data_IF_653524908047
#
_entry.id   IF_653524908047
#
_cell.length_a   1.000
_cell.length_b   1.000
_cell.length_c   1.000
_cell.angle_alpha   90.00
_cell.angle_beta   90.00
_cell.angle_gamma   90.00
#
_symmetry.space_group_name_H-M   'P 1'
#
loop_
_entity.id
_entity.type
_entity.pdbx_description
1 polymer ?
#
# COMPACT_ATOMS: atom_id res chain seq x y z
N UNK A 1 -15.53 4.37 -8.50
CA UNK A 1 -15.45 3.78 -8.04
C UNK A 1 -15.79 2.45 -7.94
N UNK A 2 -16.60 2.11 -8.69
CA UNK A 2 -16.67 0.46 -9.53
C UNK A 2 -15.39 -0.71 -9.46
N UNK A 3 -14.08 0.18 -10.43
CA UNK A 3 -13.00 -0.54 -10.09
C UNK A 3 -12.46 -0.50 -8.97
N UNK A 4 -12.44 -0.26 -7.98
CA UNK A 4 -12.41 -0.17 -7.00
C UNK A 4 -12.53 -1.67 -6.13
N UNK A 5 -14.12 -1.57 -5.89
CA UNK A 5 -15.01 -2.46 -5.90
C UNK A 5 -14.83 -3.88 -6.43
N UNK A 6 -14.89 -3.82 -7.83
CA UNK A 6 -14.21 -5.22 -8.14
C UNK A 6 -12.44 -5.62 -7.89
N UNK A 7 -11.52 -4.43 -7.73
CA UNK A 7 -10.80 -5.26 -7.64
C UNK A 7 -10.56 -5.90 -6.00
N UNK A 8 -11.44 -5.49 -4.87
CA UNK A 8 -11.47 -5.80 -3.38
C UNK A 8 -12.59 -7.36 -3.77
N UNK A 9 -13.32 -7.41 -4.71
CA UNK A 9 -13.81 -8.54 -5.09
C UNK A 9 -13.00 -9.38 -5.59
N UNK A 10 -12.25 -9.34 -6.12
CA UNK A 10 -10.95 -10.14 -6.60
C UNK A 10 -10.13 -10.16 -5.81
N UNK A 11 -9.69 -9.88 -4.62
CA UNK A 11 -8.93 -9.90 -4.05
C UNK A 11 -9.38 -11.27 -2.54
N UNK A 12 -10.21 -11.26 -2.61
CA UNK A 12 -11.42 -12.07 -1.93
C UNK A 12 -11.46 -13.43 -2.64
N UNK A 13 -11.62 -13.46 -4.31
CA UNK A 13 -12.13 -14.78 -4.83
C UNK A 13 -13.95 -14.62 -4.99
N UNK A 14 -14.36 -13.29 -4.59
CA UNK A 14 -15.60 -12.89 -5.25
C UNK A 14 -15.96 -12.20 -6.25
N UNK A 15 -14.96 -12.17 -7.38
CA UNK A 15 -15.62 -11.55 -7.75
C UNK A 15 -16.31 -12.65 -9.31
N UNK A 16 -17.18 -12.02 -10.16
CA UNK A 16 -17.94 -12.76 -11.02
C UNK A 16 -18.14 -11.94 -11.77
N UNK A 17 -17.87 -11.56 -13.40
CA UNK A 17 -18.04 -11.11 -14.29
C UNK A 17 -19.14 -11.23 -15.04
N UNK A 18 -20.34 -10.86 -14.77
CA UNK A 18 -21.67 -10.57 -15.48
C UNK A 18 -23.26 -9.64 -14.68
N UNK A 19 -22.72 -8.26 -13.70
CA UNK A 19 -23.73 -7.72 -13.37
C UNK A 19 -23.82 -6.80 -14.95
N UNK A 20 -25.12 -6.18 -15.21
CA UNK A 20 -25.19 -5.09 -16.22
C UNK A 20 -25.05 -3.80 -15.54
N UNK A 21 -24.74 -3.64 -14.56
CA UNK A 21 -24.06 -2.13 -13.69
C UNK A 21 -22.29 -2.51 -13.47
N UNK A 22 -22.00 -3.05 -13.40
CA UNK A 22 -20.53 -3.20 -13.16
C UNK A 22 -19.55 -3.62 -13.89
N UNK A 23 -19.98 -3.11 -15.77
CA UNK A 23 -18.92 -3.25 -16.76
C UNK A 23 -17.73 -2.34 -16.63
N UNK A 24 -16.86 -2.60 -16.09
CA UNK A 24 -15.67 -2.42 -16.29
C UNK A 24 -15.64 -1.37 -18.09
N UNK A 25 -14.55 -0.39 -17.99
CA UNK A 25 -14.00 -0.01 -19.39
C UNK A 25 -13.64 -1.17 -20.03
N UNK A 26 -13.92 -1.67 -21.47
CA UNK A 26 -13.01 -2.29 -21.84
C UNK A 26 -11.16 -2.26 -21.54
N UNK A 27 -10.53 -3.41 -21.38
CA UNK A 27 -8.84 -3.36 -21.14
C UNK A 27 -9.17 -3.32 -19.68
N UNK A 28 -9.89 -3.03 -18.96
CA UNK A 28 -9.52 -3.23 -17.25
C UNK A 28 -9.33 -4.58 -16.73
N UNK A 29 -9.27 -5.52 -17.37
CA UNK A 29 -9.50 -6.44 -17.01
C UNK A 29 -8.12 -7.47 -17.71
N UNK A 30 -7.61 -6.71 -18.31
CA UNK A 30 -6.09 -7.06 -19.53
C UNK A 30 -5.06 -6.25 -18.52
N UNK A 31 -5.09 -5.85 -17.73
CA UNK A 31 -3.82 -5.01 -16.95
C UNK A 31 -3.67 -6.29 -16.06
N UNK A 32 -2.28 -6.00 -16.37
CA UNK A 32 -1.02 -7.24 -15.49
C UNK A 32 -1.80 -7.08 -13.72
N UNK A 33 -1.80 -6.02 -13.94
CA UNK A 33 -1.88 -5.42 -12.02
C UNK A 33 -2.96 -6.04 -11.62
N UNK A 34 -4.13 -6.42 -12.23
CA UNK A 34 -5.62 -6.64 -11.61
C UNK A 34 -5.85 -8.57 -11.65
N UNK A 35 -4.80 -8.77 -12.25
CA UNK A 35 -3.87 -10.54 -11.83
C UNK A 35 -3.12 -10.89 -10.62
N UNK A 36 -2.83 -9.55 -10.08
CA UNK A 36 -1.78 -9.30 -8.96
C UNK A 36 -2.88 -9.82 -7.96
N UNK A 37 -2.23 -11.00 -6.93
CA UNK A 37 -3.01 -11.36 -5.81
C UNK A 37 -2.58 -10.06 -4.87
N UNK A 38 -3.65 -9.23 -4.21
CA UNK A 38 -3.08 -8.64 -2.80
C UNK A 38 -2.67 -9.43 -1.60
N UNK A 39 -2.61 -8.95 -0.57
CA UNK A 39 -2.16 -9.12 0.69
C UNK A 39 -3.68 -9.45 1.70
N UNK A 40 -4.59 -8.84 1.26
CA UNK A 40 -5.61 -8.58 2.04
C UNK A 40 -6.12 -10.37 1.85
N UNK A 41 -6.63 -10.68 3.09
CA UNK A 41 -7.39 -11.64 3.74
C UNK A 41 -8.95 -11.07 4.46
N UNK A 42 -9.92 -12.70 4.36
CA UNK A 42 -10.66 -12.32 5.37
C UNK A 42 -10.17 -12.40 6.79
N UNK A 43 -11.00 -10.87 7.17
CA UNK A 43 -10.05 -10.66 8.70
C UNK A 43 -10.31 -12.11 9.58
N UNK A 44 -9.06 -12.46 10.47
CA UNK A 44 -8.58 -13.53 11.63
C UNK A 44 -8.29 -12.61 12.11
N UNK A 45 -8.61 -13.19 13.26
CA UNK A 45 -8.06 -13.29 15.01
C UNK A 45 -6.78 -14.33 15.54
N UNK A 46 -6.16 -13.26 16.17
CA UNK A 46 -4.57 -14.70 16.59
C UNK A 46 -4.93 -14.27 17.98
N UNK A 47 -5.71 -14.88 19.03
CA UNK A 47 -5.50 -14.62 20.52
C UNK A 47 -4.06 -15.77 21.07
N UNK A 48 -3.71 -16.50 20.91
CA UNK A 48 -2.88 -17.53 21.37
C UNK A 48 -1.15 -16.84 20.99
N UNK A 49 -1.12 -15.64 21.43
CA UNK A 49 0.37 -14.47 20.87
C UNK A 49 1.44 -15.28 22.36
N UNK A 50 2.11 -16.02 21.76
CA UNK A 50 3.25 -16.48 23.03
C UNK A 50 4.62 -15.89 22.88
N UNK A 51 4.94 -14.84 21.93
CA UNK A 51 6.07 -13.78 21.99
C UNK A 51 5.40 -12.66 22.72
N UNK A 52 6.69 -11.57 23.29
CA UNK A 52 6.12 -10.66 23.97
C UNK A 52 6.85 -9.54 22.91
N UNK A 53 6.05 -8.09 23.00
CA UNK A 53 6.14 -6.83 22.43
C UNK A 53 6.69 -5.95 23.26
N UNK A 54 7.57 -5.19 22.91
CA UNK A 54 7.69 -4.31 23.70
C UNK A 54 7.87 -2.85 23.11
N UNK A 55 6.75 -1.95 23.70
CA UNK A 55 7.38 -0.17 22.73
C UNK A 55 7.65 0.79 23.57
N UNK A 56 9.18 0.71 24.34
CA UNK A 56 8.95 1.85 25.21
C UNK A 56 8.63 2.99 24.95
N UNK A 57 8.88 3.93 25.26
CA UNK A 57 9.20 5.57 25.11
C UNK A 57 10.53 5.75 24.36
N UNK A 58 10.50 6.96 23.77
CA UNK A 58 11.39 7.84 22.95
C UNK A 58 12.89 7.89 24.17
N UNK A 59 12.24 8.84 25.59
CA UNK A 59 13.29 8.73 26.90
C UNK A 59 13.72 7.47 27.34
N UNK A 60 12.68 6.47 27.47
CA UNK A 60 12.83 4.94 28.07
C UNK A 60 14.18 4.37 27.16
N UNK A 61 13.88 4.23 25.91
CA UNK A 61 14.99 3.83 25.30
C UNK A 61 16.41 4.49 25.28
N UNK A 62 16.43 6.13 25.38
CA UNK A 62 17.90 6.47 25.30
C UNK A 62 18.14 6.56 26.20
N UNK A 63 17.51 5.90 28.12
CA UNK A 63 17.75 6.06 29.23
C UNK A 63 18.32 4.46 29.38
N UNK A 64 17.66 3.90 28.54
CA UNK A 64 18.45 2.23 28.67
C UNK A 64 19.49 1.75 27.50
N UNK A 65 19.46 3.13 27.01
CA UNK A 65 20.68 2.55 25.29
C UNK A 65 22.03 1.69 26.01
N UNK A 66 22.27 1.54 27.03
CA UNK A 66 23.27 0.52 27.42
C UNK A 66 22.96 -0.90 27.55
N UNK A 67 21.66 -0.65 28.18
CA UNK A 67 20.89 -1.95 28.49
C UNK A 67 20.00 -2.52 27.75
N UNK A 68 19.69 -2.12 26.44
CA UNK A 68 18.76 -2.72 25.46
C UNK A 68 19.83 -2.99 24.29
N UNK A 69 19.42 -4.20 23.72
CA UNK A 69 18.09 -5.08 23.64
C UNK A 69 18.32 -6.41 25.11
N UNK A 70 19.34 -6.28 25.49
CA UNK A 70 19.27 -6.80 27.23
C UNK A 70 20.29 -8.49 26.36
N UNK A 71 20.35 -9.29 27.58
CA UNK A 71 20.70 -10.71 27.27
C UNK A 71 20.12 -11.65 26.21
N UNK A 72 20.98 -12.01 25.39
CA UNK A 72 20.78 -13.03 24.39
C UNK A 72 20.93 -12.41 23.04
N UNK A 73 20.30 -13.59 22.06
CA UNK A 73 20.64 -13.17 21.11
C UNK A 73 19.67 -11.91 20.44
N UNK A 74 20.59 -11.24 19.78
CA UNK A 74 20.09 -9.51 18.85
C UNK A 74 19.81 -9.56 17.60
N UNK A 75 18.32 -9.60 16.88
CA UNK A 75 18.41 -9.33 15.33
C UNK A 75 17.66 -7.79 15.54
N UNK A 76 18.31 -6.76 14.70
CA UNK A 76 17.98 -6.03 14.07
C UNK A 76 17.13 -5.91 12.67
N UNK A 77 15.54 -5.40 11.92
CA UNK A 77 15.37 -5.70 11.17
C UNK A 77 14.94 -4.36 10.39
N UNK A 78 14.92 -4.29 9.22
CA UNK A 78 14.48 -2.68 8.80
C UNK A 78 14.11 -3.26 7.32
N UNK A 79 13.27 -2.49 6.84
CA UNK A 79 12.68 -2.43 5.40
C UNK A 79 12.34 -1.00 4.67
N UNK A 80 13.03 -0.70 3.43
CA UNK A 80 12.89 0.16 2.24
C UNK A 80 12.13 0.30 1.26
N UNK A 81 11.73 1.51 0.43
CA UNK A 81 11.35 1.65 -0.35
C UNK A 81 12.07 2.67 -1.11
N UNK A 82 12.91 2.17 -2.30
CA UNK A 82 13.56 3.21 -3.16
C UNK A 82 12.54 3.77 -4.67
N UNK A 83 12.98 4.03 -5.41
CA UNK A 83 11.94 4.27 -6.97
C UNK A 83 12.45 3.37 -7.99
N UNK A 84 13.06 2.28 -7.51
CA UNK A 84 13.28 1.24 -8.37
C UNK A 84 12.77 0.10 -7.95
N UNK A 85 12.22 -0.04 -6.55
CA UNK A 85 11.54 -1.35 -6.06
C UNK A 85 11.80 -0.88 -4.51
N UNK A 86 11.66 -2.45 -3.80
CA UNK A 86 11.42 -1.96 -2.32
C UNK A 86 12.21 -3.72 -1.87
N UNK A 87 12.58 -3.13 -0.76
CA UNK A 87 13.51 -4.17 -0.19
C UNK A 87 13.35 -4.75 1.53
N UNK A 88 13.90 -5.35 2.81
CA UNK A 88 13.70 -6.07 3.45
C UNK A 88 15.25 -6.67 4.01
N UNK A 89 15.27 -6.21 5.00
CA UNK A 89 16.76 -6.79 5.62
C UNK A 89 16.64 -6.65 7.09
N UNK A 90 17.28 -8.15 7.66
CA UNK A 90 18.05 -8.25 9.03
C UNK A 90 19.47 -8.36 9.30
N UNK A 91 20.13 -7.34 9.94
CA UNK A 91 21.29 -7.88 10.73
C UNK A 91 21.16 -8.86 12.17
N UNK A 92 22.02 -9.97 12.15
CA UNK A 92 21.95 -10.62 13.76
C UNK A 92 22.98 -10.08 14.27
N UNK A 93 23.24 -9.80 15.55
CA UNK A 93 24.66 -8.75 16.11
C UNK A 93 25.45 -9.91 16.78
N UNK A 94 25.11 -11.42 16.79
CA UNK A 94 26.22 -12.20 17.63
C UNK A 94 27.07 -13.05 16.43
N UNK A 95 26.33 -13.63 15.39
CA UNK A 95 27.11 -13.67 14.10
C UNK A 95 27.55 -12.64 13.39
N UNK A 96 27.42 -11.55 13.37
CA UNK A 96 27.52 -10.41 12.57
C UNK A 96 26.83 -11.37 11.16
N UNK A 97 25.79 -11.82 10.84
CA UNK A 97 25.42 -11.97 9.44
C UNK A 97 24.48 -10.84 8.77
N UNK A 98 24.63 -10.72 8.42
CA UNK A 98 23.86 -9.85 7.43
C UNK A 98 23.25 -10.34 5.42
N UNK A 99 22.05 -10.21 5.90
CA UNK A 99 20.96 -10.54 4.60
C UNK A 99 19.79 -9.20 4.20
N UNK A 100 19.68 -9.36 3.10
CA UNK A 100 18.94 -8.77 2.15
C UNK A 100 17.81 -9.19 1.42
N UNK A 101 17.00 -8.79 0.80
CA UNK A 101 15.83 -9.38 0.44
C UNK A 101 15.49 -8.38 -0.50
N UNK A 102 15.15 -8.02 -1.50
CA UNK A 102 14.67 -7.40 -2.69
C UNK A 102 13.03 -8.27 -3.08
N UNK A 103 12.08 -7.10 -2.93
CA UNK A 103 10.43 -7.68 -2.92
C UNK A 103 9.85 -6.66 -4.33
N UNK A 104 10.51 -6.50 -4.83
CA UNK A 104 9.92 -5.60 -6.30
C UNK A 104 9.06 -4.45 -6.26
N UNK A 105 8.07 -4.14 -6.94
CA UNK A 105 7.93 -2.72 -7.13
C UNK A 105 6.42 -2.76 -6.02
N UNK A 106 5.87 -3.84 -6.18
CA UNK A 106 4.43 -3.96 -5.25
C UNK A 106 4.04 -4.13 -3.96
N UNK A 107 5.36 -4.31 -3.07
CA UNK A 107 5.35 -3.94 -1.80
C UNK A 107 5.53 -3.26 -1.22
N UNK A 108 4.80 -2.41 0.11
CA UNK A 108 5.19 -1.35 1.03
C UNK A 108 5.75 -0.98 2.03
N UNK A 109 6.37 -0.24 2.16
CA UNK A 109 7.00 -0.24 3.14
C UNK A 109 7.05 -0.84 4.76
N UNK A 110 5.38 -1.02 4.74
CA UNK A 110 5.16 -1.45 6.18
C UNK A 110 5.17 -3.05 5.59
N UNK A 111 5.01 -3.38 4.72
CA UNK A 111 5.06 -5.05 4.04
C UNK A 111 6.67 -5.47 4.12
N UNK A 112 7.63 -4.42 3.38
CA UNK A 112 9.04 -4.94 3.53
C UNK A 112 9.51 -5.34 5.39
N UNK A 113 9.06 -4.43 6.13
CA UNK A 113 9.30 -5.03 7.93
C UNK A 113 8.52 -5.82 8.41
N UNK A 114 7.38 -5.84 7.77
CA UNK A 114 6.78 -7.14 8.41
C UNK A 114 7.44 -8.67 7.48
N UNK A 115 8.15 -8.32 6.73
CA UNK A 115 8.96 -9.60 5.66
C UNK A 115 10.19 -9.84 6.50
N UNK A 116 10.99 -8.24 6.75
CA UNK A 116 12.32 -8.52 7.37
C UNK A 116 11.62 -9.34 8.64
N UNK A 117 11.32 -9.28 9.44
CA UNK A 117 10.83 -9.81 10.87
C UNK A 117 10.59 -11.16 10.52
N UNK A 118 9.42 -11.72 9.91
CA UNK A 118 9.26 -12.59 9.09
C UNK A 118 10.14 -13.89 8.90
N UNK A 119 11.37 -13.02 7.40
CA UNK A 119 12.46 -14.19 7.71
C UNK A 119 13.42 -14.06 8.51
N UNK A 120 13.57 -13.13 9.41
CA UNK A 120 14.57 -13.27 10.57
C UNK A 120 14.11 -14.64 11.23
N UNK A 121 12.41 -14.48 11.64
CA UNK A 121 11.89 -15.22 12.49
C UNK A 121 12.02 -17.05 11.78
N UNK A 122 12.00 -16.79 10.68
CA UNK A 122 11.86 -18.39 9.51
C UNK A 122 13.78 -18.83 10.06
N UNK A 123 14.59 -17.79 9.95
CA UNK A 123 15.38 -18.26 10.40
C UNK A 123 16.38 -18.79 11.20
N UNK A 124 15.53 -18.01 12.30
CA UNK A 124 15.91 -18.66 13.72
C UNK A 124 15.73 -20.29 13.55
N UNK A 125 14.25 -20.35 13.02
CA UNK A 125 13.69 -21.41 13.48
C UNK A 125 14.50 -22.56 12.35
N UNK A 126 15.46 -22.29 11.04
CA UNK A 126 15.86 -23.35 10.12
C UNK A 126 17.29 -23.28 10.80
N UNK A 127 18.41 -22.30 11.74
CA UNK A 127 18.97 -22.69 12.70
C UNK A 127 18.35 -23.51 13.79
N UNK A 128 17.72 -23.77 14.02
CA UNK A 128 17.16 -24.73 15.03
C UNK A 128 17.12 -24.29 16.13
N UNK A 129 16.91 -22.70 16.47
CA UNK A 129 17.44 -22.24 17.84
C UNK A 129 16.25 -22.92 18.95
N UNK A 130 17.13 -23.19 19.95
CA UNK A 130 16.78 -24.21 21.36
C UNK A 130 16.99 -22.94 22.44
N UNK A 131 15.98 -23.05 23.32
CA UNK A 131 16.46 -22.77 24.81
C UNK A 131 16.88 -21.03 24.63
N UNK A 132 17.05 -20.52 23.83
CA UNK A 132 17.53 -18.97 23.65
C UNK A 132 16.47 -17.78 23.76
N UNK A 133 17.10 -16.89 24.32
CA UNK A 133 16.31 -15.32 24.69
C UNK A 133 16.96 -14.88 23.31
N UNK A 134 15.46 -14.47 22.47
CA UNK A 134 15.92 -13.64 21.41
C UNK A 134 15.35 -12.15 20.97
N UNK A 135 15.79 -11.51 20.79
CA UNK A 135 15.14 -10.10 21.02
C UNK A 135 15.34 -9.69 19.21
N UNK A 136 14.14 -9.67 18.75
CA UNK A 136 14.28 -8.99 17.09
C UNK A 136 13.63 -7.08 17.23
N UNK A 137 14.78 -6.36 17.15
CA UNK A 137 14.54 -4.70 16.87
C UNK A 137 13.77 -4.52 15.62
N UNK A 138 12.73 -3.82 15.81
CA UNK A 138 12.07 -2.80 15.14
C UNK A 138 11.92 -1.53 14.83
N UNK A 139 12.48 -0.44 14.31
CA UNK A 139 11.97 0.65 14.37
C UNK A 139 10.61 1.37 14.11
N UNK A 140 9.95 0.74 13.36
CA UNK A 140 8.49 0.62 13.25
C UNK A 140 7.22 0.48 14.03
N UNK A 141 6.97 1.00 14.89
CA UNK A 141 6.24 1.31 16.04
C UNK A 141 4.57 0.78 14.89
N UNK A 142 4.72 0.88 13.67
CA UNK A 142 3.12 0.17 13.30
C UNK A 142 3.26 -1.17 12.90
N UNK A 143 4.28 -1.63 12.44
CA UNK A 143 4.39 -2.84 12.29
C UNK A 143 4.43 -3.67 14.29
N UNK A 144 4.90 -3.34 14.88
CA UNK A 144 4.63 -3.84 16.15
C UNK A 144 3.51 -3.96 16.95
N UNK A 145 2.83 -2.77 16.57
CA UNK A 145 1.36 -2.76 17.06
C UNK A 145 0.33 -3.49 16.15
N UNK A 146 0.36 -3.54 14.73
CA UNK A 146 0.34 -4.54 13.65
C UNK A 146 0.33 -6.44 14.60
N UNK A 147 1.05 -6.87 14.70
CA UNK A 147 1.68 -8.25 15.41
C UNK A 147 0.96 -7.85 16.41
N UNK A 148 0.89 -7.35 17.42
CA UNK A 148 0.27 -7.00 18.57
C UNK A 148 -1.26 -7.13 18.41
N UNK A 149 -2.05 -6.29 17.88
CA UNK A 149 -3.81 -6.40 17.38
C UNK A 149 -3.73 -8.04 17.22
N UNK A 150 -4.83 -8.05 17.76
CA UNK A 150 -5.58 -9.84 17.91
C UNK A 150 -6.77 -9.64 16.44
N UNK A 151 -6.62 -8.74 15.75
CA UNK A 151 -7.26 -8.65 14.25
C UNK A 151 -6.27 -8.45 13.57
N UNK A 152 -6.13 -9.18 12.21
CA UNK A 152 -6.00 -8.79 11.04
C UNK A 152 -6.32 -9.06 9.76
N UNK A 153 -6.31 -8.06 8.67
CA UNK A 153 -6.31 -8.63 7.38
C UNK A 153 -6.00 -8.60 6.00
N UNK A 154 -4.33 -8.81 6.73
CA UNK A 154 -3.67 -9.06 5.62
C UNK A 154 -2.57 -10.47 6.37
N UNK A 155 -2.30 -10.97 5.29
CA UNK A 155 -1.60 -12.07 4.95
C UNK A 155 -0.43 -12.18 5.48
N UNK A 156 0.72 -11.26 5.10
CA UNK A 156 1.78 -11.28 5.60
C UNK A 156 1.92 -10.70 6.87
N UNK A 157 0.76 -10.08 7.55
CA UNK A 157 0.96 -10.17 8.86
C UNK A 157 0.62 -11.85 9.99
N UNK A 158 -0.54 -12.10 9.61
CA UNK A 158 -0.65 -13.18 9.77
C UNK A 158 0.50 -14.22 9.96
N UNK A 159 0.76 -14.37 8.57
CA UNK A 159 2.06 -15.51 8.69
C UNK A 159 3.22 -15.19 9.41
N UNK A 160 3.46 -13.75 9.69
CA UNK A 160 4.67 -13.59 10.65
C UNK A 160 3.96 -13.39 11.90
N UNK A 161 2.64 -13.62 12.51
CA UNK A 161 2.19 -13.83 13.66
C UNK A 161 2.30 -15.35 14.24
N UNK A 162 2.32 -15.91 12.93
CA UNK A 162 2.38 -17.69 12.92
C UNK A 162 3.78 -18.28 13.20
N UNK A 163 4.53 -17.88 12.28
CA UNK A 163 6.05 -18.02 12.45
C UNK A 163 6.95 -17.56 13.84
N UNK A 164 6.63 -15.93 14.42
CA UNK A 164 7.14 -15.59 15.38
C UNK A 164 6.68 -16.35 16.43
N UNK A 165 4.99 -17.24 16.14
CA UNK A 165 4.89 -17.56 17.32
C UNK A 165 5.44 -19.05 17.67
N UNK A 166 6.01 -19.89 16.32
CA UNK A 166 6.56 -21.05 16.23
C UNK A 166 8.22 -20.80 17.08
N UNK A 167 8.39 -20.02 16.34
CA UNK A 167 9.49 -19.49 17.16
C UNK A 167 10.08 -20.24 18.70
N UNK A 168 8.64 -20.12 19.50
CA UNK A 168 8.89 -20.08 20.64
C UNK A 168 8.67 -21.57 21.27
N UNK A 169 8.14 -21.87 20.39
CA UNK A 169 8.70 -23.65 20.74
C UNK A 169 8.95 -24.45 21.24
N UNK A 170 11.12 -24.32 20.71
CA UNK A 170 11.46 -24.99 21.41
C UNK A 170 11.96 -24.24 22.66
N UNK A 171 10.97 -23.80 23.47
CA UNK A 171 11.38 -23.29 25.14
C UNK A 171 12.21 -21.83 24.66
N UNK A 172 11.87 -21.18 23.62
CA UNK A 172 12.84 -20.04 23.01
C UNK A 172 11.81 -19.03 23.69
N UNK A 173 12.41 -17.65 24.20
CA UNK A 173 11.73 -16.52 24.96
C UNK A 173 11.91 -15.14 23.66
N UNK A 174 10.85 -15.58 22.88
CA UNK A 174 11.16 -14.10 22.09
C UNK A 174 10.28 -12.99 22.38
N UNK A 175 11.21 -11.99 22.07
CA UNK A 175 10.36 -10.64 22.25
C UNK A 175 10.16 -9.96 21.08
N UNK A 176 10.15 -8.90 20.45
CA UNK A 176 10.09 -8.26 19.49
C UNK A 176 9.87 -6.82 20.10
N UNK A 177 10.78 -5.92 20.04
CA UNK A 177 11.29 -4.64 20.45
C UNK A 177 11.56 -3.46 19.89
N UNK A 178 10.84 -2.32 20.02
CA UNK A 178 10.61 -1.01 19.30
C UNK A 178 12.04 -0.54 19.87
N UNK A 179 12.90 -0.20 18.40
CA UNK A 179 14.32 0.58 18.82
C UNK A 179 13.90 2.12 18.11
N UNK A 180 14.06 3.31 18.52
CA UNK A 180 14.58 4.64 17.76
C UNK A 180 15.23 4.49 16.87
N UNK A 181 14.45 4.73 15.58
CA UNK A 181 15.15 4.71 14.01
C UNK A 181 16.15 5.85 13.96
N UNK A 182 17.72 6.00 13.14
CA UNK A 182 18.24 7.55 13.26
C UNK A 182 18.93 7.80 14.19
N UNK A 183 19.03 7.07 15.04
CA UNK A 183 19.60 7.06 16.52
C UNK A 183 21.07 6.66 17.23
N UNK A 184 21.39 6.44 15.81
CA UNK A 184 22.98 6.06 15.91
C UNK A 184 23.02 4.57 16.42
N UNK A 185 22.02 3.75 16.28
CA UNK A 185 21.61 1.68 16.94
C UNK A 185 22.97 1.41 16.14
N UNK A 186 24.16 1.43 15.96
CA UNK A 186 25.15 0.41 15.07
C UNK A 186 24.17 -0.81 14.27
N UNK A 187 23.48 -1.98 14.81
CA UNK A 187 22.43 -2.66 14.20
C UNK A 187 21.29 -2.25 13.60
N UNK A 188 20.52 -1.36 13.88
CA UNK A 188 19.72 -0.60 13.39
C UNK A 188 20.33 -0.28 11.68
N UNK A 189 21.15 1.15 12.26
CA UNK A 189 21.95 1.83 10.93
C UNK A 189 22.32 0.61 9.41
N UNK A 190 22.95 -0.58 10.14
CA UNK A 190 23.25 -1.98 9.05
C UNK A 190 21.80 -2.55 8.43
N UNK A 191 20.97 -2.96 9.41
CA UNK A 191 19.16 -3.48 8.98
C UNK A 191 18.59 -2.28 7.64
N UNK A 192 18.95 -0.48 8.27
CA UNK A 192 18.41 0.29 7.03
C UNK A 192 19.49 0.06 5.75
N UNK A 193 20.76 -0.18 6.03
CA UNK A 193 21.50 -0.43 4.80
C UNK A 193 21.41 -1.61 3.98
N UNK A 194 20.59 -2.72 4.67
CA UNK A 194 20.41 -3.79 4.16
C UNK A 194 19.07 -3.90 3.55
N UNK A 195 18.28 -3.16 3.72
CA UNK A 195 16.75 -3.33 3.49
C UNK A 195 17.05 -2.03 2.11
N UNK A 196 17.74 -0.96 1.93
CA UNK A 196 18.35 -0.22 1.22
C UNK A 196 18.76 -0.79 0.21
N UNK A 197 19.96 -1.36 0.26
CA UNK A 197 20.64 -2.59 -0.75
C UNK A 197 19.70 -3.66 -1.66
N UNK A 198 18.43 -3.77 -0.68
CA UNK A 198 17.51 -5.20 -1.45
C UNK A 198 16.71 -4.03 -1.96
N UNK A 199 16.28 -2.74 -1.81
CA UNK A 199 15.39 -2.06 -2.74
C UNK A 199 16.04 -1.82 -3.97
N UNK A 200 17.19 -1.44 -4.30
CA UNK A 200 18.04 -1.76 -5.31
C UNK A 200 18.37 -2.44 -6.09
N UNK A 201 18.41 -3.49 -5.36
CA UNK A 201 18.43 -4.96 -6.30
C UNK A 201 17.08 -5.28 -6.90
N UNK A 202 17.51 -6.33 -8.00
CA UNK A 202 16.59 -6.17 -8.91
C UNK A 202 16.03 -8.03 -8.16
N UNK A 203 14.51 -8.41 -8.47
CA UNK A 203 14.04 -9.70 -7.31
C UNK A 203 14.21 -10.97 -7.88
N UNK A 204 15.19 -11.64 -7.16
CA UNK A 204 15.48 -13.03 -7.33
C UNK A 204 14.04 -14.00 -7.21
N UNK A 205 13.96 -14.78 -8.45
CA UNK A 205 12.48 -15.65 -8.51
C UNK A 205 11.26 -15.24 -9.03
N UNK A 206 10.19 -15.48 -8.97
CA UNK A 206 8.72 -15.54 -9.54
C UNK A 206 8.19 -14.37 -9.24
N UNK A 207 7.80 -13.31 -9.45
CA UNK A 207 7.22 -12.15 -8.72
C UNK A 207 5.38 -12.59 -8.39
N UNK A 208 4.89 -12.25 -7.53
CA UNK A 208 4.88 -11.42 -6.35
C UNK A 208 5.56 -12.58 -5.30
N UNK A 209 6.61 -12.27 -4.60
CA UNK A 209 7.39 -12.26 -2.96
C UNK A 209 6.12 -12.32 -1.53
N UNK A 210 5.54 -11.17 -1.84
CA UNK A 210 4.55 -11.17 -1.01
C UNK A 210 3.21 -10.89 -1.91
N UNK A 211 2.11 -10.88 -1.31
CA UNK A 211 1.14 -10.08 -1.65
C UNK A 211 1.46 -8.75 -1.94
N UNK A 212 0.47 -7.97 -2.96
CA UNK A 212 0.73 -6.78 -3.67
C UNK A 212 -0.09 -6.13 -2.37
N UNK A 213 0.60 -4.62 -2.17
CA UNK A 213 -0.46 -3.74 -1.55
C UNK A 213 -1.65 -3.21 -2.21
N UNK A 214 -2.41 -3.10 -1.37
CA UNK A 214 -3.64 -2.68 -1.76
C UNK A 214 -3.52 -1.09 -2.62
N UNK A 215 -3.31 -0.20 -1.82
CA UNK A 215 -2.86 0.93 -2.13
C UNK A 215 -2.00 1.31 -3.47
N UNK A 216 -1.00 0.65 -3.61
CA UNK A 216 -0.26 0.54 -4.95
C UNK A 216 -0.89 -0.43 -5.98
N UNK A 217 -1.84 -1.00 -6.03
CA UNK A 217 -2.69 -1.41 -6.88
C UNK A 217 -3.81 -0.68 -7.66
N UNK A 218 -4.28 -0.74 -6.22
CA UNK A 218 -5.88 0.83 -6.81
C UNK A 218 -5.24 2.02 -7.15
N UNK A 219 -4.02 2.44 -7.15
CA UNK A 219 -2.92 3.53 -7.34
C UNK A 219 -2.82 3.62 -8.96
N UNK A 220 -2.69 2.82 -9.55
CA UNK A 220 -2.14 1.91 -10.90
C UNK A 220 -3.67 1.94 -11.66
N UNK A 221 -4.22 1.20 -11.17
CA UNK A 221 -5.76 0.94 -11.60
C UNK A 221 -6.13 2.76 -11.74
N UNK A 222 -6.10 3.41 -10.62
CA UNK A 222 -7.17 4.86 -11.23
C UNK A 222 -5.73 5.12 -11.73
N UNK A 223 -4.52 5.75 -11.82
CA UNK A 223 -3.72 6.10 -12.88
C UNK A 223 -3.76 5.77 -14.20
N UNK A 224 -4.06 4.59 -14.41
CA UNK A 224 -4.57 4.08 -15.96
C UNK A 224 -6.28 4.53 -16.13
N UNK A 225 -6.87 4.31 -15.59
CA UNK A 225 -8.32 5.38 -15.83
C UNK A 225 -8.28 6.61 -16.37
N UNK A 226 -7.31 7.35 -15.11
CA UNK A 226 -7.56 8.51 -15.44
C UNK A 226 -6.44 9.19 -17.05
N UNK A 227 -5.66 8.18 -17.44
CA UNK A 227 -5.06 8.17 -18.27
C UNK A 227 -6.07 7.88 -19.76
N UNK A 228 -6.77 6.77 -19.42
CA UNK A 228 -7.96 6.27 -20.92
C UNK A 228 -9.03 7.07 -20.92
N UNK A 229 -9.65 7.77 -19.84
CA UNK A 229 -10.44 8.70 -19.86
C UNK A 229 -9.97 10.24 -20.48
N UNK A 230 -8.70 10.63 -19.88
CA UNK A 230 -8.36 11.75 -20.65
C UNK A 230 -7.54 12.09 -22.24
N UNK A 231 -7.37 10.16 -22.45
CA UNK A 231 -7.24 9.91 -23.96
C UNK A 231 -8.80 10.27 -24.91
N UNK A 232 -9.34 9.20 -24.36
CA UNK A 232 -11.01 9.48 -24.59
C UNK A 232 -11.49 10.93 -24.62
N UNK A 233 -11.68 11.39 -23.79
CA UNK A 233 -11.85 12.96 -23.35
C UNK A 233 -11.35 13.98 -24.98
N UNK A 234 -9.99 13.93 -24.63
CA UNK A 234 -9.40 14.41 -26.25
C UNK A 234 -9.43 13.89 -27.32
N UNK A 235 -9.90 12.46 -27.70
CA UNK A 235 -10.24 12.44 -29.07
C UNK A 235 -11.48 12.14 -29.02
N UNK A 236 -12.55 12.79 -28.26
CA UNK A 236 -14.18 12.48 -28.70
C UNK A 236 -14.32 13.93 -29.51
N UNK A 237 -15.10 13.68 -30.37
CA UNK A 237 -15.12 14.78 -31.53
C UNK A 237 -16.61 15.54 -30.68
N UNK A 238 -16.37 16.58 -30.77
CA UNK A 238 -17.91 17.39 -30.22
C UNK A 238 -17.37 17.92 -28.61
N UNK A 239 -18.37 17.84 -27.74
CA UNK A 239 -18.36 18.38 -27.02
C UNK A 239 -17.96 20.31 -26.70
N UNK A 240 -17.66 20.76 -27.83
CA UNK A 240 -17.12 22.00 -28.04
C UNK A 240 -17.44 22.84 -26.70
N UNK A 241 -18.29 23.03 -25.85
CA UNK A 241 -18.26 23.80 -25.44
C UNK A 241 -18.36 23.62 -23.72
N UNK A 242 -17.93 21.81 -23.65
CA UNK A 242 -17.61 21.55 -22.27
C UNK A 242 -16.12 21.45 -22.08
N UNK A 243 -15.46 21.25 -23.21
CA UNK A 243 -14.00 21.38 -23.53
C UNK A 243 -13.12 22.98 -23.67
N UNK A 244 -14.18 23.37 -23.82
CA UNK A 244 -13.60 25.09 -23.51
C UNK A 244 -14.12 25.40 -21.97
N UNK A 245 -14.74 24.95 -21.51
CA UNK A 245 -15.09 25.39 -20.13
C UNK A 245 -13.52 24.79 -19.23
N UNK A 246 -14.20 23.80 -19.56
CA UNK A 246 -13.83 22.45 -18.40
C UNK A 246 -11.77 22.12 -18.67
N UNK A 247 -11.84 22.45 -20.15
CA UNK A 247 -10.06 22.23 -20.52
C UNK A 247 -10.13 20.90 -21.06
N UNK A 248 -8.76 20.80 -21.61
CA UNK A 248 -8.63 19.01 -22.02
C UNK A 248 -8.14 18.36 -21.56
N UNK A 249 -7.87 18.41 -19.93
CA UNK A 249 -7.37 17.43 -19.12
C UNK A 249 -8.82 17.43 -18.17
N UNK A 250 -8.47 15.94 -17.38
CA UNK A 250 -10.10 15.57 -16.88
C UNK A 250 -9.64 16.01 -15.79
N UNK A 251 -10.22 17.49 -15.08
CA UNK A 251 -9.76 17.53 -13.55
C UNK A 251 -10.73 17.42 -12.88
N UNK A 252 -10.03 16.63 -11.72
CA UNK A 252 -11.17 16.64 -10.73
C UNK A 252 -11.70 17.28 -9.96
N UNK A 253 -11.15 18.71 -9.58
CA UNK A 253 -11.89 19.75 -9.26
C UNK A 253 -13.02 20.33 -9.47
N UNK A 254 -13.03 20.02 -10.91
CA UNK A 254 -14.89 19.98 -11.55
C UNK A 254 -16.02 19.09 -10.84
N UNK A 255 -16.00 18.36 -10.25
CA UNK A 255 -16.62 17.17 -9.51
C UNK A 255 -16.68 17.67 -8.50
N UNK A 256 -15.95 18.32 -7.55
CA UNK A 256 -15.72 18.70 -6.08
C UNK A 256 -16.59 20.09 -6.54
N UNK A 257 -16.51 20.34 -7.18
CA UNK A 257 -17.29 21.63 -7.69
C UNK A 257 -18.91 21.99 -7.71
N UNK A 258 -19.07 20.77 -8.54
CA UNK A 258 -20.48 20.46 -9.18
C UNK A 258 -20.98 19.76 -8.03
N UNK A 259 -20.41 18.62 -7.40
CA UNK A 259 -21.17 18.36 -5.82
C UNK A 259 -21.08 18.89 -4.99
N UNK A 260 -20.36 19.86 -4.77
CA UNK A 260 -20.27 20.64 -3.18
C UNK A 260 -21.40 22.26 -3.64
N UNK A 261 -21.86 22.44 -4.93
CA UNK A 261 -23.09 23.49 -5.50
C UNK A 261 -24.04 23.14 -4.57
N UNK A 262 -24.96 24.19 -4.76
CA UNK A 262 -26.46 24.34 -4.85
C UNK A 262 -26.75 23.36 -5.89
N UNK A 263 -28.23 23.33 -5.66
CA UNK A 263 -29.16 22.72 -6.65
C UNK A 263 -28.85 23.19 -7.96
N UNK A 264 -29.29 24.64 -7.74
CA UNK A 264 -29.52 25.58 -8.85
C UNK A 264 -28.07 26.05 -9.20
N UNK A 265 -26.74 26.09 -8.42
CA UNK A 265 -25.25 26.00 -9.30
C UNK A 265 -25.18 24.46 -10.13
N UNK A 266 -25.49 23.37 -9.96
CA UNK A 266 -25.01 22.69 -11.08
C UNK A 266 -26.11 22.24 -11.78
N UNK A 267 -27.53 23.00 -11.63
CA UNK A 267 -28.46 22.66 -12.49
C UNK A 267 -27.51 23.67 -13.70
N UNK A 268 -27.56 25.51 -13.22
CA UNK A 268 -26.72 26.21 -14.23
C UNK A 268 -25.34 25.59 -14.70
N UNK A 269 -24.22 25.56 -14.09
CA UNK A 269 -23.37 24.93 -14.30
C UNK A 269 -23.53 23.15 -15.44
N UNK A 270 -24.15 22.63 -15.29
CA UNK A 270 -24.99 21.50 -16.29
C UNK A 270 -24.70 22.07 -17.61
N UNK A 271 -25.60 23.04 -17.47
CA UNK A 271 -26.35 24.12 -18.85
C UNK A 271 -25.36 25.16 -19.43
N UNK A 272 -23.70 25.53 -18.60
CA UNK A 272 -22.90 26.15 -19.31
C UNK A 272 -22.07 24.80 -20.02
N UNK A 273 -21.75 23.89 -19.17
CA UNK A 273 -20.48 22.75 -19.38
C UNK A 273 -21.74 22.23 -21.25
N UNK A 274 -22.70 21.58 -20.98
CA UNK A 274 -23.55 21.16 -22.13
C UNK A 274 -23.67 21.96 -23.04
N UNK A 275 -24.04 22.91 -23.13
CA UNK A 275 -24.11 24.60 -23.97
C UNK A 275 -25.57 24.50 -24.13
N UNK A 276 -26.22 23.96 -23.41
CA UNK A 276 -28.25 23.94 -23.20
C UNK A 276 -28.39 25.29 -22.35
N UNK A 277 -27.90 26.13 -22.63
CA UNK A 277 -28.21 27.50 -21.73
C UNK A 277 -28.75 28.59 -22.51
N UNK A 278 -29.73 29.60 -22.06
CA UNK A 278 -30.30 30.21 -22.69
C UNK A 278 -29.21 31.68 -23.53
N UNK A 279 -28.29 30.92 -23.57
CA UNK A 279 -27.41 32.04 -24.56
C UNK A 279 -28.14 32.04 -26.03
N UNK A 280 -27.98 33.10 -26.64
CA UNK A 280 -28.32 33.51 -27.97
C UNK A 280 -27.66 32.51 -29.16
N UNK A 281 -26.50 31.76 -29.13
CA UNK A 281 -25.68 30.66 -29.67
C UNK A 281 -26.73 29.38 -29.50
N UNK A 282 -27.49 29.17 -28.51
CA UNK A 282 -28.03 27.63 -28.21
C UNK A 282 -29.11 28.22 -29.09
N UNK A 283 -29.65 29.40 -28.57
CA UNK A 283 -31.17 30.12 -29.13
C UNK A 283 -31.27 30.06 -30.84
N UNK A 284 -30.02 30.08 -31.37
CA UNK A 284 -29.57 29.53 -33.09
C UNK A 284 -29.90 28.67 -33.02
N UNK A 285 -29.27 27.34 -32.78
CA UNK A 285 -29.65 26.34 -32.76
C UNK A 285 -30.65 25.71 -32.70
N UNK A 286 -31.54 26.08 -31.91
CA UNK A 286 -32.90 25.43 -32.01
C UNK A 286 -34.01 26.29 -32.52
N UNK A 287 -33.58 27.23 -33.69
CA UNK A 287 -34.27 27.83 -34.63
C UNK A 287 -34.75 29.24 -33.46
N UNK A 288 -34.77 29.41 -32.87
CA UNK A 288 -35.33 30.95 -31.74
C UNK A 288 -34.75 32.10 -31.70
N UNK A 289 -33.29 32.27 -32.36
CA UNK A 289 -33.04 33.75 -32.78
C UNK A 289 -32.16 33.40 -34.07
N UNK A 290 -32.06 34.37 -35.06
CA UNK A 290 -31.71 35.11 -35.79
C UNK A 290 -30.08 34.87 -35.79
N UNK A 291 -29.38 35.28 -35.06
CA UNK A 291 -28.01 35.22 -34.44
C UNK A 291 -27.64 34.44 -33.53
N UNK A 292 -26.40 34.09 -33.43
CA UNK A 292 -25.49 33.93 -32.22
C UNK A 292 -24.97 34.38 -31.33
N UNK A 293 -24.13 36.31 -31.93
CA UNK A 293 -23.67 36.96 -30.95
C UNK A 293 -24.21 37.68 -30.06
N UNK A 294 -24.16 37.02 -28.59
CA UNK A 294 -24.47 37.64 -27.74
C UNK A 294 -23.39 39.21 -27.84
N UNK A 295 -24.56 40.34 -27.23
CA UNK A 295 -24.18 41.61 -27.22
C UNK A 295 -23.43 41.77 -25.78
#
# INVERSE_FOLDING_TARGET
MAAKAAHRLNAYGQWTQDTRHTRLPGGVGLLPEFSIKTDMMIPRYFFGRRYGIVIPTREECNARRDSLPGTGDVWYTDGSRAETGTGSGYYCQRDGRETFFSLGLYATVFQTEIYAILTCAQRNIELSARDRIITICSDSQAVLRALMAHRTTSRLVWECKVVVNQLTVHNNKVRLLWVPGHTAIRGNDIADRLAALGAKHPPIGPKPYTGAGRCLLTGEIRGWLEREHTKEWQGTQGCREAKAVMGQDTNVGWTKCIAGGSRNNSRLLTQIVTGHIRLRYHGLKMGNKATGICR
#
